data_IF_818610627621
#
_entry.id   IF_818610627621
#
_cell.length_a   1.000
_cell.length_b   1.000
_cell.length_c   1.000
_cell.angle_alpha   90.00
_cell.angle_beta   90.00
_cell.angle_gamma   90.00
#
_symmetry.space_group_name_H-M   'P 1'
#
loop_
_entity.id
_entity.type
_entity.pdbx_description
1 polymer ?
#
# COMPACT_ATOMS: atom_id res chain seq x y z
N UNK A 1 34.25 18.02 15.23
CA UNK A 1 33.80 17.25 13.79
C UNK A 1 32.60 17.40 13.69
N UNK A 2 31.37 18.29 12.92
CA UNK A 2 30.11 18.58 13.05
C UNK A 2 30.05 16.78 12.42
N UNK A 3 28.92 16.33 13.47
CA UNK A 3 28.00 14.66 13.27
C UNK A 3 28.16 15.07 11.54
N UNK A 4 28.07 13.68 10.40
CA UNK A 4 27.38 13.93 9.17
C UNK A 4 25.99 13.16 9.61
N UNK A 5 25.11 14.31 9.12
CA UNK A 5 23.36 14.04 9.53
C UNK A 5 22.99 13.69 7.78
N UNK A 6 21.78 13.06 8.36
CA UNK A 6 21.04 12.57 6.91
C UNK A 6 19.53 13.58 7.15
N UNK A 7 19.29 14.62 6.48
CA UNK A 7 18.10 15.26 6.58
C UNK A 7 16.96 13.98 6.19
N UNK A 8 15.33 13.98 6.53
CA UNK A 8 14.65 13.76 6.33
C UNK A 8 13.18 13.86 6.46
N UNK A 9 12.34 13.81 5.89
CA UNK A 9 11.11 14.28 5.78
C UNK A 9 9.83 12.54 6.43
N UNK A 10 9.39 12.62 7.03
CA UNK A 10 8.69 11.62 7.72
C UNK A 10 7.08 11.99 6.99
N UNK A 11 6.08 10.99 6.84
CA UNK A 11 5.49 10.80 5.94
C UNK A 11 4.52 9.60 6.37
N UNK A 12 2.45 9.89 6.58
CA UNK A 12 2.15 8.27 6.59
C UNK A 12 1.04 8.20 5.52
N UNK A 13 0.90 7.48 5.23
CA UNK A 13 -0.68 7.02 3.96
C UNK A 13 -1.39 5.52 4.93
N UNK A 14 -2.52 5.79 5.09
CA UNK A 14 -3.28 4.93 5.87
C UNK A 14 -2.26 4.61 7.08
N UNK A 15 -2.25 4.42 7.77
CA UNK A 15 -1.31 4.31 8.91
C UNK A 15 -0.10 3.21 8.44
N UNK A 16 0.62 3.41 7.50
CA UNK A 16 1.91 3.35 7.00
C UNK A 16 2.41 3.83 6.83
N UNK A 17 3.83 4.29 7.73
CA UNK A 17 4.94 5.41 7.69
C UNK A 17 6.12 5.13 6.77
N UNK A 18 6.40 6.55 6.37
CA UNK A 18 7.62 6.26 5.59
C UNK A 18 8.50 7.71 5.78
N UNK A 19 9.81 7.32 6.25
CA UNK A 19 10.85 8.43 5.77
C UNK A 19 11.26 8.60 3.93
N UNK A 20 11.26 9.28 3.93
CA UNK A 20 11.56 10.26 2.78
C UNK A 20 13.04 10.76 2.56
N UNK A 21 13.79 10.32 1.69
CA UNK A 21 15.28 11.01 2.01
C UNK A 21 16.07 10.69 0.88
N UNK A 22 16.64 12.19 0.28
CA UNK A 22 17.25 12.65 -1.16
C UNK A 22 18.41 11.73 -1.18
N UNK A 23 18.66 10.98 -2.26
CA UNK A 23 19.52 9.92 -2.61
C UNK A 23 21.02 10.64 -2.92
N UNK A 24 21.10 12.19 -2.82
CA UNK A 24 22.35 12.71 -2.31
C UNK A 24 23.15 12.58 -1.47
N UNK A 25 21.91 11.88 -0.38
CA UNK A 25 22.44 11.61 1.21
C UNK A 25 22.23 10.09 1.49
N UNK A 26 22.96 9.36 0.63
CA UNK A 26 22.59 7.72 0.46
C UNK A 26 23.96 7.44 1.02
N UNK A 27 23.90 6.85 1.79
CA UNK A 27 25.39 5.98 2.42
C UNK A 27 25.71 5.08 1.63
N UNK A 28 26.96 3.87 1.66
CA UNK A 28 26.78 2.83 0.68
C UNK A 28 26.14 1.63 0.93
N UNK A 29 25.59 1.46 2.21
CA UNK A 29 24.65 0.70 2.05
C UNK A 29 23.54 1.11 2.90
N UNK A 30 22.80 0.93 2.03
CA UNK A 30 21.28 1.34 1.67
C UNK A 30 20.35 0.43 3.04
N UNK A 31 20.63 -0.57 2.63
CA UNK A 31 19.63 -1.96 3.37
C UNK A 31 19.91 -2.01 4.71
N UNK A 32 21.26 -1.71 5.58
CA UNK A 32 21.69 -1.43 6.90
C UNK A 32 21.29 -0.28 7.61
N UNK A 33 21.36 0.73 6.96
CA UNK A 33 20.61 2.18 7.06
C UNK A 33 19.56 2.03 7.64
N UNK A 34 18.59 1.78 6.03
CA UNK A 34 16.87 1.87 6.16
C UNK A 34 16.84 0.85 7.54
N UNK A 35 17.05 -0.19 7.78
CA UNK A 35 17.58 -1.00 9.29
C UNK A 35 17.44 0.17 10.46
N UNK A 36 18.92 0.63 10.32
CA UNK A 36 19.51 1.53 11.42
C UNK A 36 17.88 2.72 11.57
N UNK A 37 17.56 3.37 10.56
CA UNK A 37 16.99 4.54 10.84
C UNK A 37 15.22 4.10 11.13
N UNK A 38 15.30 3.42 10.94
CA UNK A 38 13.81 2.76 10.87
C UNK A 38 13.19 2.11 12.11
N UNK A 39 14.06 2.03 13.45
CA UNK A 39 14.08 1.29 14.64
C UNK A 39 13.13 2.33 15.26
N UNK A 40 12.40 1.66 16.11
CA UNK A 40 11.45 2.81 16.44
C UNK A 40 11.96 2.94 17.87
N UNK A 41 12.86 2.53 18.54
CA UNK A 41 13.44 3.10 19.81
C UNK A 41 14.88 3.46 19.41
N UNK A 42 15.59 3.05 18.32
CA UNK A 42 17.26 3.67 18.50
C UNK A 42 17.44 4.16 17.24
N UNK A 43 16.22 4.50 16.55
CA UNK A 43 16.35 5.27 15.23
C UNK A 43 15.03 6.31 15.40
N UNK A 44 14.38 7.06 13.81
CA UNK A 44 13.67 7.63 13.84
C UNK A 44 12.05 6.87 13.59
N UNK A 45 12.15 5.45 13.72
CA UNK A 45 10.90 4.44 13.34
C UNK A 45 10.29 5.33 12.16
N UNK A 46 10.20 3.78 11.45
CA UNK A 46 9.11 3.87 10.24
C UNK A 46 9.13 2.32 9.58
N UNK A 47 7.82 1.91 9.06
CA UNK A 47 7.82 0.76 8.08
C UNK A 47 8.77 0.51 7.16
N UNK A 48 9.14 2.13 6.71
CA UNK A 48 10.44 2.25 5.48
C UNK A 48 10.54 3.26 5.28
N UNK A 49 11.86 3.22 4.14
CA UNK A 49 12.66 4.02 3.14
C UNK A 49 12.56 4.32 2.34
N UNK A 50 11.71 5.17 1.47
CA UNK A 50 11.63 5.71 0.17
C UNK A 50 13.06 6.84 -0.17
N UNK A 51 14.00 6.12 -0.79
CA UNK A 51 15.40 6.67 -1.37
C UNK A 51 14.83 7.35 -2.89
N UNK A 52 14.52 8.88 -2.43
CA UNK A 52 14.77 9.34 -3.81
C UNK A 52 15.94 9.72 -4.97
N UNK A 53 15.93 9.21 -6.11
CA UNK A 53 17.35 9.53 -7.03
C UNK A 53 16.77 10.50 -8.16
N UNK A 54 17.51 11.15 -9.17
CA UNK A 54 17.25 11.73 -10.18
C UNK A 54 16.33 10.42 -11.06
N UNK A 55 15.32 10.72 -11.61
CA UNK A 55 14.98 10.36 -13.03
C UNK A 55 14.87 10.89 -14.75
N UNK A 56 15.27 10.33 -15.08
CA UNK A 56 15.35 10.57 -16.78
C UNK A 56 13.88 10.71 -17.15
N UNK A 57 12.85 10.22 -16.99
CA UNK A 57 11.67 10.17 -17.48
C UNK A 57 10.48 9.73 -16.34
N UNK A 58 10.55 10.35 -15.49
CA UNK A 58 9.53 10.85 -14.17
C UNK A 58 10.07 11.97 -13.44
N UNK A 59 8.91 12.42 -12.44
CA UNK A 59 9.48 13.52 -11.96
C UNK A 59 10.88 12.71 -10.67
N UNK A 60 10.55 11.69 -10.56
CA UNK A 60 11.69 11.24 -9.50
C UNK A 60 12.07 9.45 -9.32
N UNK A 61 12.67 8.96 -9.24
CA UNK A 61 12.84 7.75 -8.92
C UNK A 61 13.06 7.33 -7.40
N UNK A 62 12.23 6.64 -6.77
CA UNK A 62 11.78 6.10 -5.64
C UNK A 62 12.56 4.49 -5.22
N UNK A 63 13.25 4.40 -4.65
CA UNK A 63 13.46 2.94 -3.92
C UNK A 63 13.34 2.95 -2.77
N UNK A 64 12.46 1.69 -2.80
CA UNK A 64 11.65 1.47 -1.19
C UNK A 64 12.42 0.40 0.03
N UNK A 65 12.73 0.66 0.84
CA UNK A 65 13.43 -0.16 1.57
C UNK A 65 11.82 -0.57 2.86
N UNK A 66 12.18 -2.32 3.16
CA UNK A 66 11.56 -1.99 4.58
C UNK A 66 12.08 -1.79 5.55
N UNK A 67 11.10 -1.94 6.70
CA UNK A 67 12.25 -1.54 8.34
C UNK A 67 13.12 -2.62 8.53
N UNK A 68 13.15 -3.71 7.52
CA UNK A 68 13.69 -4.78 7.93
C UNK A 68 15.19 -4.69 6.83
N UNK A 69 15.17 -3.85 6.08
CA UNK A 69 16.56 -3.58 5.51
C UNK A 69 16.19 -4.02 3.71
N UNK A 70 15.23 -5.37 3.53
CA UNK A 70 14.86 -5.47 2.37
C UNK A 70 14.42 -4.32 1.33
N UNK A 71 15.25 -4.08 0.19
CA UNK A 71 14.67 -3.63 -0.56
C UNK A 71 13.02 -4.26 -1.37
N UNK A 72 11.97 -3.14 -1.69
CA UNK A 72 10.62 -3.85 -2.11
C UNK A 72 10.54 -2.94 -3.89
N UNK A 73 9.72 -3.48 -4.59
CA UNK A 73 9.42 -3.08 -5.97
C UNK A 73 8.66 -1.79 -5.44
N UNK A 74 7.55 -1.72 -5.18
CA UNK A 74 6.55 -0.76 -4.72
C UNK A 74 5.94 -0.65 -3.30
N UNK A 75 5.46 0.43 -2.76
CA UNK A 75 4.49 0.57 -1.97
C UNK A 75 3.77 1.24 -2.03
N UNK A 76 2.26 1.51 -2.34
CA UNK A 76 1.13 2.22 -2.85
C UNK A 76 1.01 3.68 -1.57
N UNK A 77 1.42 3.23 -0.61
CA UNK A 77 1.30 4.12 0.45
C UNK A 77 2.84 4.91 0.75
N UNK A 78 3.92 4.37 0.10
CA UNK A 78 4.85 4.82 0.11
C UNK A 78 5.05 6.32 -1.24
N UNK A 79 4.61 5.54 -2.63
CA UNK A 79 4.46 6.56 -3.74
C UNK A 79 3.89 7.52 -3.48
N UNK A 80 2.44 7.60 -2.48
CA UNK A 80 1.68 8.89 -2.05
C UNK A 80 2.59 9.54 -1.48
N UNK A 81 3.11 9.15 -0.39
CA UNK A 81 4.04 9.86 0.80
C UNK A 81 4.93 10.74 -0.29
N UNK A 82 5.97 9.91 -0.90
CA UNK A 82 6.60 11.03 -2.15
C UNK A 82 5.97 12.02 -3.31
N UNK A 83 4.96 11.19 -3.58
CA UNK A 83 4.07 12.61 -4.06
C UNK A 83 3.55 13.95 -3.54
N UNK A 84 3.23 13.46 -2.09
CA UNK A 84 2.81 14.23 -0.59
C UNK A 84 4.03 15.62 -0.75
N UNK A 85 5.48 14.76 -0.90
CA UNK A 85 6.13 15.76 -0.26
C UNK A 85 7.00 16.21 -1.50
N UNK A 86 6.98 15.92 -3.16
CA UNK A 86 7.32 16.65 -3.89
C UNK A 86 6.05 18.05 -4.33
N UNK A 87 4.75 17.68 -4.11
CA UNK A 87 3.99 18.50 -4.24
C UNK A 87 3.75 19.53 -2.89
N UNK A 88 4.80 19.31 -1.61
CA UNK A 88 5.13 20.07 -1.07
C UNK A 88 5.76 21.31 -1.21
N UNK A 89 6.93 20.70 -1.84
CA UNK A 89 8.01 21.53 -2.45
C UNK A 89 7.90 22.15 -3.91
N UNK A 90 6.87 21.84 -4.86
CA UNK A 90 6.67 22.01 -5.74
C UNK A 90 5.40 22.19 -6.07
N UNK A 91 4.76 23.35 -7.39
CA UNK A 91 3.62 23.71 -7.67
C UNK A 91 2.85 22.78 -8.76
N UNK A 92 3.53 21.21 -8.34
CA UNK A 92 2.68 20.30 -9.07
C UNK A 92 1.36 19.23 -8.85
N UNK A 93 0.42 19.42 -9.61
CA UNK A 93 -0.68 18.51 -9.00
C UNK A 93 -0.37 17.27 -9.47
N UNK A 94 0.04 17.06 -10.34
CA UNK A 94 0.53 15.13 -10.81
C UNK A 94 2.16 15.15 -10.60
N UNK A 95 1.60 14.03 -9.96
CA UNK A 95 3.55 13.43 -10.01
C UNK A 95 4.10 11.87 -10.22
N UNK A 96 4.65 12.33 -11.02
CA UNK A 96 5.19 10.89 -11.72
C UNK A 96 6.58 10.30 -11.04
N UNK A 97 6.13 8.98 -10.49
CA UNK A 97 7.26 8.13 -9.76
C UNK A 97 7.47 6.84 -10.32
N UNK A 98 9.02 6.88 -10.52
CA UNK A 98 9.43 5.98 -11.66
C UNK A 98 9.78 4.55 -10.09
N UNK A 99 8.83 3.34 -9.87
CA UNK A 99 9.63 2.58 -9.01
C UNK A 99 10.01 1.39 -9.50
N UNK A 100 10.37 0.01 -8.54
CA UNK A 100 10.43 -1.41 -8.73
C UNK A 100 9.69 -1.89 -9.84
N UNK A 101 8.15 -1.71 -9.67
CA UNK A 101 7.59 -1.90 -10.35
C UNK A 101 6.80 -0.57 -11.55
N UNK A 102 7.49 -0.26 -12.06
CA UNK A 102 7.39 0.67 -13.14
C UNK A 102 6.76 2.43 -12.47
N UNK A 103 6.44 2.88 -13.31
CA UNK A 103 6.28 4.45 -13.38
C UNK A 103 4.83 4.59 -13.19
N UNK A 104 4.44 5.14 -11.80
CA UNK A 104 3.12 5.57 -11.24
C UNK A 104 2.96 6.91 -11.02
N UNK A 105 1.63 7.23 -11.65
CA UNK A 105 0.86 8.72 -11.58
C UNK A 105 0.04 8.84 -10.48
N UNK A 106 0.75 10.02 -9.81
CA UNK A 106 -0.30 10.08 -8.21
C UNK A 106 -0.56 11.45 -8.82
N UNK A 107 -2.14 11.72 -8.96
CA UNK A 107 -2.76 13.13 -9.29
C UNK A 107 -3.47 13.45 -7.86
N UNK A 108 -3.08 14.80 -7.64
CA UNK A 108 -3.38 15.53 -6.25
C UNK A 108 -5.44 15.54 -6.57
N UNK A 109 -5.65 15.74 -5.89
CA UNK A 109 -7.43 15.94 -5.94
C UNK A 109 -7.60 16.62 -4.50
N UNK A 110 -7.12 16.43 -3.44
CA UNK A 110 -7.38 17.76 -2.46
C UNK A 110 -6.24 17.62 -1.74
N UNK A 111 -5.84 19.16 -1.16
CA UNK A 111 -4.62 19.31 -0.07
C UNK A 111 -5.57 20.38 0.49
N UNK A 112 -5.01 20.11 2.07
CA UNK A 112 -5.16 20.73 2.95
C UNK A 112 -3.56 21.07 4.23
N UNK A 113 -3.03 21.70 4.17
CA UNK A 113 -1.95 21.86 4.76
C UNK A 113 -0.78 21.06 4.33
N UNK A 114 -0.43 20.17 5.14
CA UNK A 114 0.48 18.83 5.28
C UNK A 114 -0.79 17.39 4.83
N UNK A 115 -1.37 17.94 4.52
CA UNK A 115 -2.58 16.66 4.30
C UNK A 115 -2.90 16.75 3.09
N UNK A 116 -2.78 15.48 2.10
CA UNK A 116 -3.22 15.35 1.02
C UNK A 116 -4.11 14.41 0.36
N UNK A 117 -4.02 14.04 -0.62
CA UNK A 117 -4.87 12.94 -1.44
C UNK A 117 -4.88 12.66 -2.93
N UNK A 118 -4.33 11.99 -3.24
CA UNK A 118 -4.20 11.69 -4.31
C UNK A 118 -5.43 10.05 -4.92
N UNK A 119 -5.21 10.25 -5.90
CA UNK A 119 -5.59 9.52 -7.32
C UNK A 119 -4.58 8.96 -8.19
N UNK A 120 -4.75 7.46 -8.06
CA UNK A 120 -3.97 6.52 -8.63
C UNK A 120 -4.31 5.42 -9.20
N UNK A 121 -4.15 5.61 -11.17
CA UNK A 121 -4.22 4.33 -11.92
C UNK A 121 -3.64 3.56 -11.28
N UNK A 122 -3.84 2.13 -11.24
CA UNK A 122 -4.31 0.91 -10.60
C UNK A 122 -3.70 -0.18 -11.48
N UNK A 123 -4.27 -0.02 -12.96
CA UNK A 123 -4.39 -0.67 -13.98
C UNK A 123 -5.40 -1.69 -14.50
N UNK A 124 -5.57 -1.83 -14.94
CA UNK A 124 -6.81 -3.41 -15.53
C UNK A 124 -7.02 -4.65 -14.28
N UNK A 125 -7.93 -4.86 -13.95
CA UNK A 125 -8.07 -5.80 -12.71
C UNK A 125 -8.52 -7.31 -13.87
N UNK A 126 -7.75 -8.54 -13.18
CA UNK A 126 -8.64 -9.85 -13.92
C UNK A 126 -9.20 -10.08 -13.05
N UNK A 127 -10.81 -10.27 -12.88
CA UNK A 127 -11.30 -11.30 -12.00
C UNK A 127 -11.96 -12.50 -12.62
N UNK A 128 -11.56 -13.20 -11.59
CA UNK A 128 -11.71 -14.93 -12.12
C UNK A 128 -13.34 -15.44 -11.89
N UNK A 129 -13.47 -16.33 -11.91
CA UNK A 129 -14.45 -17.08 -10.99
C UNK A 129 -15.01 -17.70 -9.89
N UNK A 130 -15.72 -17.19 -9.35
CA UNK A 130 -15.90 -17.78 -7.51
C UNK A 130 -15.58 -19.63 -7.15
N UNK A 131 -14.77 -19.14 -6.44
CA UNK A 131 -14.62 -20.99 -6.32
C UNK A 131 -14.26 -20.95 -4.60
N UNK A 132 -14.33 -22.62 -4.04
CA UNK A 132 -13.93 -22.58 -2.78
C UNK A 132 -13.02 -23.46 -2.98
N UNK A 133 -12.47 -22.88 -1.68
CA UNK A 133 -11.20 -23.92 -1.07
C UNK A 133 -11.31 -24.22 0.34
N UNK A 134 -10.68 -25.80 0.46
CA UNK A 134 -11.09 -26.71 1.42
C UNK A 134 -9.80 -26.74 2.38
N UNK A 135 -10.81 -25.33 3.84
CA UNK A 135 -9.50 -25.56 4.76
C UNK A 135 -9.91 -27.08 5.60
N UNK A 136 -9.06 -26.84 7.05
CA UNK A 136 -8.81 -27.78 7.96
C UNK A 136 -10.70 -28.45 8.45
N UNK A 137 -11.10 -27.27 8.59
CA UNK A 137 -12.59 -27.37 9.68
C UNK A 137 -13.85 -26.70 8.49
N UNK A 138 -13.26 -26.21 7.52
CA UNK A 138 -14.78 -25.97 6.74
C UNK A 138 -14.29 -25.29 5.37
N UNK A 139 -15.09 -25.37 4.56
CA UNK A 139 -15.08 -24.60 3.19
C UNK A 139 -14.93 -23.18 3.05
N UNK A 140 -14.35 -22.56 2.34
CA UNK A 140 -14.65 -21.02 2.12
C UNK A 140 -13.98 -20.64 0.68
N UNK A 141 -15.15 -20.15 0.44
CA UNK A 141 -15.56 -19.38 -0.96
C UNK A 141 -14.94 -18.15 -1.13
N UNK A 142 -14.30 -18.03 -2.10
CA UNK A 142 -13.98 -16.45 -2.43
C UNK A 142 -13.99 -16.16 -4.16
N UNK A 143 -13.89 -14.91 -4.61
CA UNK A 143 -13.33 -14.44 -5.65
C UNK A 143 -11.97 -14.33 -6.25
N UNK A 144 -11.33 -14.63 -6.81
CA UNK A 144 -9.80 -14.24 -7.04
C UNK A 144 -9.99 -12.93 -7.94
N UNK A 145 -9.16 -12.25 -7.93
CA UNK A 145 -8.76 -11.37 -8.48
C UNK A 145 -7.03 -10.76 -8.64
N UNK A 146 -7.25 -10.41 -10.00
CA UNK A 146 -5.23 -9.98 -9.88
C UNK A 146 -5.34 -8.98 -10.53
N UNK A 147 -4.41 -7.86 -9.40
CA UNK A 147 -4.35 -6.36 -9.69
C UNK A 147 -2.86 -6.34 -10.19
N UNK A 148 -2.40 -7.13 -10.80
CA UNK A 148 -0.92 -7.74 -10.95
C UNK A 148 -0.12 -8.28 -10.22
N UNK A 149 -0.50 -8.86 -9.02
CA UNK A 149 -0.31 -9.46 -8.20
C UNK A 149 -1.85 -10.42 -7.68
N UNK A 150 -1.71 -11.47 -7.00
CA UNK A 150 -2.93 -12.30 -6.56
C UNK A 150 -3.44 -11.47 -5.52
N UNK A 151 -5.13 -11.68 -5.85
CA UNK A 151 -5.94 -11.58 -4.60
C UNK A 151 -6.72 -12.48 -4.34
N UNK A 152 -7.17 -13.08 -3.04
CA UNK A 152 -8.26 -13.69 -3.23
C UNK A 152 -9.41 -13.23 -2.07
N UNK A 153 -10.44 -13.08 -2.46
CA UNK A 153 -11.58 -12.23 -1.63
C UNK A 153 -12.42 -12.70 -1.22
N UNK A 154 -12.91 -13.34 0.12
CA UNK A 154 -13.69 -13.81 0.72
C UNK A 154 -14.53 -13.18 1.60
N UNK A 155 -15.80 -13.13 1.24
CA UNK A 155 -17.00 -12.15 2.23
C UNK A 155 -17.37 -13.19 3.54
N UNK A 156 -17.35 -11.93 4.25
CA UNK A 156 -17.53 -12.50 5.64
C UNK A 156 -18.48 -11.71 6.39
N UNK A 157 -19.70 -11.78 7.36
CA UNK A 157 -20.75 -11.45 7.97
C UNK A 157 -19.68 -10.34 9.19
N UNK A 158 -18.66 -10.76 9.58
CA UNK A 158 -18.14 -10.13 10.40
C UNK A 158 -16.33 -10.44 10.91
N UNK A 159 -15.83 -10.09 11.23
CA UNK A 159 -14.10 -10.23 11.61
C UNK A 159 -14.20 -11.38 12.63
N UNK A 160 -14.03 -12.55 12.44
CA UNK A 160 -14.16 -13.47 13.60
C UNK A 160 -12.98 -13.59 14.70
N UNK A 161 -12.56 -13.21 15.70
CA UNK A 161 -11.54 -13.34 16.61
C UNK A 161 -10.18 -14.60 15.69
N UNK A 162 -9.35 -14.10 16.09
CA UNK A 162 -8.39 -15.06 15.10
C UNK A 162 -8.68 -15.51 13.54
N UNK A 163 -8.87 -14.54 13.00
CA UNK A 163 -9.12 -14.20 11.61
C UNK A 163 -7.86 -14.81 10.66
N UNK A 164 -6.80 -14.23 11.73
CA UNK A 164 -5.39 -14.59 10.89
C UNK A 164 -5.12 -15.74 10.46
N UNK A 165 -5.47 -16.64 11.45
CA UNK A 165 -4.89 -17.87 11.60
C UNK A 165 -5.44 -18.94 9.69
N UNK A 166 -7.03 -18.56 9.86
CA UNK A 166 -7.87 -18.52 8.67
C UNK A 166 -7.21 -18.43 7.58
N UNK A 167 -6.90 -17.02 7.56
CA UNK A 167 -6.22 -16.22 6.47
C UNK A 167 -5.29 -16.57 5.98
N UNK A 168 -4.03 -17.42 6.90
CA UNK A 168 -2.75 -17.68 6.66
C UNK A 168 -2.92 -19.01 6.00
N UNK A 169 -3.95 -20.06 6.31
CA UNK A 169 -4.32 -21.12 5.94
C UNK A 169 -4.66 -20.70 4.53
N UNK A 170 -5.25 -20.01 4.38
CA UNK A 170 -6.34 -19.79 2.94
C UNK A 170 -4.62 -19.45 1.82
N UNK A 171 -4.09 -18.53 2.34
CA UNK A 171 -2.95 -17.84 1.89
C UNK A 171 -2.20 -18.99 1.65
N UNK A 172 -1.48 -19.98 2.25
CA UNK A 172 -0.76 -20.74 1.60
C UNK A 172 -1.54 -22.24 1.26
N UNK A 173 -2.95 -22.23 1.11
CA UNK A 173 -3.67 -23.44 0.01
C UNK A 173 -2.70 -24.32 -1.42
N UNK A 174 -3.00 -25.65 -1.10
CA UNK A 174 -2.11 -25.37 -2.36
C UNK A 174 -2.44 -25.42 -3.95
N UNK A 175 -4.20 -24.59 -4.13
CA UNK A 175 -4.64 -24.51 -5.11
C UNK A 175 -3.78 -23.20 -5.34
N UNK A 176 -2.88 -22.53 -4.48
CA UNK A 176 -2.52 -21.21 -4.79
C UNK A 176 -0.65 -21.44 -5.31
N UNK A 177 -0.54 -22.15 -5.90
CA UNK A 177 1.10 -22.89 -6.31
C UNK A 177 2.00 -21.59 -5.60
N UNK A 178 1.85 -21.11 -5.76
CA UNK A 178 3.45 -19.31 -5.26
C UNK A 178 2.71 -18.59 -4.18
N UNK A 179 1.72 -18.93 -3.24
CA UNK A 179 0.51 -18.26 -1.99
C UNK A 179 -0.25 -17.14 -2.92
N UNK A 180 -1.19 -16.63 -2.39
CA UNK A 180 -2.04 -15.83 -2.55
C UNK A 180 -2.41 -14.38 -1.38
N UNK A 181 -2.75 -13.15 -1.13
CA UNK A 181 -3.12 -12.15 -0.85
C UNK A 181 -4.55 -12.46 -0.28
N UNK A 182 -4.92 -12.23 1.08
CA UNK A 182 -5.84 -12.86 1.13
C UNK A 182 -6.99 -11.77 1.47
N UNK A 183 -8.07 -11.07 1.46
CA UNK A 183 -8.97 -10.08 1.80
C UNK A 183 -10.07 -10.76 2.10
N UNK A 184 -10.47 -10.21 3.55
CA UNK A 184 -11.98 -10.51 4.11
C UNK A 184 -12.40 -9.27 4.32
N UNK A 185 -12.95 -9.63 3.61
CA UNK A 185 -14.56 -7.97 2.98
C UNK A 185 -15.87 -8.26 3.95
N UNK A 186 -16.29 -7.35 4.69
CA UNK A 186 -17.76 -6.91 5.37
C UNK A 186 -18.55 -6.12 4.13
N UNK A 187 -19.42 -6.36 3.76
CA UNK A 187 -20.14 -5.41 3.20
C UNK A 187 -20.89 -4.17 4.00
N UNK A 188 -20.27 -3.07 4.15
CA UNK A 188 -21.31 -2.41 5.13
C UNK A 188 -23.01 -2.22 4.45
N UNK A 189 -22.83 -1.81 2.69
CA UNK A 189 -23.78 -1.22 2.21
C UNK A 189 -23.94 -0.86 0.63
N UNK A 190 -23.57 -0.76 -0.60
CA UNK A 190 -23.90 -0.67 -1.87
C UNK A 190 -22.44 -0.16 -2.17
N UNK A 191 -21.90 1.24 -0.99
CA UNK A 191 -20.88 2.24 -1.34
C UNK A 191 -19.64 2.10 -0.31
N UNK A 192 -19.84 1.11 0.31
CA UNK A 192 -19.32 0.77 1.48
C UNK A 192 -18.68 -0.54 1.84
N UNK A 193 -17.29 -1.00 1.52
CA UNK A 193 -16.83 -2.58 2.67
C UNK A 193 -15.87 -1.98 3.30
N UNK A 194 -15.59 -2.73 4.50
CA UNK A 194 -14.84 -2.82 5.35
C UNK A 194 -13.83 -4.06 5.30
N UNK A 195 -12.79 -3.90 5.53
CA UNK A 195 -11.80 -5.05 4.86
C UNK A 195 -10.64 -5.36 5.69
N UNK A 196 -9.83 -6.28 5.97
CA UNK A 196 -8.77 -6.71 6.72
C UNK A 196 -7.79 -7.72 5.67
N UNK A 197 -6.37 -7.34 5.87
CA UNK A 197 -5.61 -7.96 4.71
C UNK A 197 -4.42 -9.04 5.21
N UNK A 198 -4.24 -10.03 4.66
CA UNK A 198 -3.23 -10.90 5.33
C UNK A 198 -2.59 -11.20 3.97
N UNK A 199 -1.22 -10.31 3.95
CA UNK A 199 -0.56 -10.33 2.55
C UNK A 199 0.59 -11.36 2.48
N UNK A 200 0.70 -11.70 1.44
CA UNK A 200 1.46 -12.68 0.87
C UNK A 200 2.73 -12.39 1.72
N UNK A 201 3.70 -13.29 2.27
CA UNK A 201 5.10 -12.94 2.96
C UNK A 201 5.10 -12.12 3.86
N UNK A 202 4.16 -10.71 4.38
CA UNK A 202 4.04 -9.99 4.95
C UNK A 202 3.53 -10.51 6.77
N UNK A 203 1.88 -11.21 6.29
CA UNK A 203 0.89 -10.91 6.99
C UNK A 203 -0.16 -10.04 7.18
N UNK A 204 -0.71 -10.12 8.68
CA UNK A 204 -1.53 -9.15 8.94
C UNK A 204 -0.90 -7.53 8.59
N UNK A 205 -1.46 -6.45 7.59
CA UNK A 205 -1.62 -5.54 7.43
C UNK A 205 -2.74 -4.24 7.57
N UNK A 206 -2.35 -3.10 7.87
CA UNK A 206 -3.35 -2.33 8.29
C UNK A 206 -3.96 -1.11 6.86
N UNK A 207 -3.19 -1.69 5.52
CA UNK A 207 -4.16 -1.37 4.40
C UNK A 207 -2.90 -1.78 3.68
N UNK A 208 -4.19 -2.42 2.37
CA UNK A 208 -3.21 -2.56 0.99
C UNK A 208 -4.12 -1.86 -0.08
N UNK A 209 -2.89 -1.53 -0.68
CA UNK A 209 -3.66 -0.36 -2.04
C UNK A 209 -4.13 -1.55 -3.08
N UNK A 210 -3.09 -2.70 -3.63
CA UNK A 210 -3.98 -3.51 -4.37
C UNK A 210 -4.92 -4.43 -4.14
N UNK A 211 -4.95 -4.41 -2.39
CA UNK A 211 -5.83 -5.42 -1.91
C UNK A 211 -7.05 -4.88 -1.37
N UNK A 212 -7.52 -3.20 -1.44
CA UNK A 212 -8.27 -2.45 -1.67
C UNK A 212 -9.09 -2.41 -2.95
N UNK A 213 -8.26 -2.34 -3.92
CA UNK A 213 -8.33 -2.35 -5.40
C UNK A 213 -9.03 -3.60 -6.14
N UNK A 214 -8.52 -5.35 -5.36
CA UNK A 214 -9.23 -6.47 -5.98
C UNK A 214 -10.38 -6.65 -4.57
N UNK A 215 -10.67 -5.99 -3.39
CA UNK A 215 -11.89 -5.96 -2.51
C UNK A 215 -12.83 -5.94 -3.22
N UNK A 216 -12.97 -4.02 -3.83
CA UNK A 216 -13.86 -3.23 -4.33
C UNK A 216 -14.23 -3.76 -5.80
N UNK A 217 -12.66 -4.10 -6.70
CA UNK A 217 -13.15 -4.86 -7.76
C UNK A 217 -14.03 -5.92 -7.48
N UNK A 218 -14.09 -7.31 -6.70
CA UNK A 218 -14.93 -8.62 -6.38
C UNK A 218 -16.13 -8.24 -6.03
N UNK A 219 -16.52 -7.02 -4.68
CA UNK A 219 -17.18 -6.59 -4.78
C UNK A 219 -19.02 -6.07 -5.71
N UNK A 220 -18.17 -5.17 -7.05
CA UNK A 220 -18.69 -4.60 -8.27
C UNK A 220 -18.85 -5.61 -9.03
N UNK A 221 -17.90 -6.87 -8.99
CA UNK A 221 -18.19 -8.11 -10.27
C UNK A 221 -19.39 -8.95 -9.57
N UNK A 222 -19.45 -9.31 -8.55
CA UNK A 222 -20.12 -10.21 -7.88
C UNK A 222 -21.70 -9.28 -7.59
N UNK A 223 -22.03 -8.21 -7.87
CA UNK A 223 -22.88 -7.23 -7.68
C UNK A 223 -23.08 -6.84 -6.08
N UNK A 224 -22.35 -6.71 -5.30
CA UNK A 224 -22.40 -6.68 -3.47
C UNK A 224 -22.31 -5.00 -3.32
N UNK A 225 -21.62 -4.37 -4.23
CA UNK A 225 -21.08 -3.33 -4.43
C UNK A 225 -21.62 -2.43 -5.73
N UNK A 226 -21.39 -1.04 -5.81
CA UNK A 226 -21.52 -0.15 -6.77
C UNK A 226 -19.97 1.10 -7.00
N UNK A 227 -19.85 1.13 -7.76
CA UNK A 227 -18.42 2.33 -8.11
C UNK A 227 -19.00 3.32 -7.87
N UNK A 228 -18.42 4.49 -6.74
CA UNK A 228 -17.01 4.00 -6.62
C UNK A 228 -17.54 3.36 -4.69
N UNK A 229 -17.00 3.06 -4.73
CA UNK A 229 -16.86 1.89 -3.29
C UNK A 229 -15.66 2.68 -2.53
N UNK A 230 -15.82 3.03 -1.00
CA UNK A 230 -15.23 3.19 0.15
C UNK A 230 -14.89 2.10 0.70
N UNK A 231 -13.39 1.84 0.54
CA UNK A 231 -12.83 0.67 0.99
C UNK A 231 -12.45 0.91 2.77
N UNK A 232 -13.12 0.73 3.92
CA UNK A 232 -12.50 1.28 5.35
C UNK A 232 -11.80 -0.07 5.68
N UNK A 233 -10.39 -0.02 6.29
CA UNK A 233 -9.47 -0.24 6.51
C UNK A 233 -8.83 0.04 7.81
N UNK A 234 -8.09 -0.78 8.83
CA UNK A 234 -7.73 -0.27 9.74
C UNK A 234 -7.04 0.26 9.66
N UNK A 235 -5.87 0.82 9.05
CA UNK A 235 -5.22 1.85 8.71
C UNK A 235 -5.88 3.80 8.13
N UNK A 236 -6.87 3.73 7.93
CA UNK A 236 -8.11 4.37 7.30
C UNK A 236 -8.59 4.30 6.05
N UNK A 237 -9.14 5.00 5.65
CA UNK A 237 -10.27 4.71 4.01
C UNK A 237 -9.60 5.35 2.91
N UNK A 238 -9.91 4.27 1.94
CA UNK A 238 -9.70 4.39 0.38
C UNK A 238 -10.23 4.63 -0.02
N UNK A 239 -10.46 5.33 -1.54
CA UNK A 239 -12.02 5.17 -2.41
C UNK A 239 -11.34 4.40 -3.67
N UNK A 240 -12.33 3.62 -4.01
CA UNK A 240 -12.20 2.68 -5.24
C UNK A 240 -12.73 2.95 -6.16
N UNK A 241 -12.92 3.44 -7.35
CA UNK A 241 -13.20 3.67 -8.58
C UNK A 241 -12.93 2.71 -10.16
N UNK A 242 -13.76 1.69 -10.13
CA UNK A 242 -13.76 1.04 -11.34
C UNK A 242 -14.68 1.24 -12.56
N UNK A 243 -13.56 1.34 -13.87
CA UNK A 243 -14.92 1.93 -15.19
C UNK A 243 -14.11 0.34 -16.30
N UNK A 244 -12.97 1.15 -16.66
CA UNK A 244 -12.01 0.01 -17.58
C UNK A 244 -11.10 -0.37 -16.83
N UNK A 245 -10.47 0.40 -16.10
CA UNK A 245 -8.85 0.10 -15.25
C UNK A 245 -9.79 1.11 -13.70
N UNK A 246 -9.10 0.14 -12.78
CA UNK A 246 -8.79 0.79 -11.11
C UNK A 246 -8.17 2.24 -11.09
N UNK A 247 -9.18 3.02 -10.32
CA UNK A 247 -8.40 4.00 -9.88
C UNK A 247 -8.30 3.98 -8.24
N UNK A 248 -7.51 3.96 -7.36
CA UNK A 248 -7.24 4.15 -6.33
C UNK A 248 -7.21 5.55 -6.13
N UNK A 249 -8.04 6.50 -5.07
CA UNK A 249 -7.89 7.79 -4.22
C UNK A 249 -7.51 7.27 -2.81
N UNK A 250 -6.21 7.87 -2.58
CA UNK A 250 -6.02 7.71 -0.86
C UNK A 250 -5.11 8.68 -0.13
N UNK A 251 -5.26 9.11 1.19
CA UNK A 251 -4.18 9.94 1.97
C UNK A 251 -3.30 9.54 1.86
N UNK A 252 -2.75 10.80 2.15
CA UNK A 252 -0.95 10.92 2.13
C UNK A 252 -0.87 12.42 3.07
N UNK A 253 0.27 12.11 4.41
CA UNK A 253 -0.01 13.08 5.18
C UNK A 253 1.72 13.45 5.48
N UNK A 254 2.20 14.61 5.47
CA UNK A 254 3.62 15.05 6.00
C UNK A 254 3.55 15.35 7.56
N UNK A 255 4.46 14.62 8.28
CA UNK A 255 4.07 14.56 9.77
C UNK A 255 5.14 15.35 10.37
N UNK A 256 6.58 15.25 9.82
CA UNK A 256 7.56 15.80 10.27
C UNK A 256 8.88 15.91 9.29
N UNK A 257 9.89 17.22 9.84
CA UNK A 257 11.07 17.14 9.27
C UNK A 257 12.33 17.22 9.91
N UNK A 258 13.67 16.63 9.78
CA UNK A 258 14.39 16.09 11.16
C UNK A 258 16.06 15.91 10.50
N UNK A 259 16.82 15.34 11.01
CA UNK A 259 17.97 15.23 10.62
C UNK A 259 18.23 14.36 11.60
N UNK A 260 18.95 13.13 11.26
CA UNK A 260 19.43 11.66 11.65
C UNK A 260 20.89 11.53 12.40
N UNK A 261 21.44 11.51 12.78
CA UNK A 261 22.66 11.64 13.15
C UNK A 261 23.75 9.95 12.85
N UNK A 262 24.90 10.05 11.94
CA UNK A 262 25.65 9.22 11.50
C UNK A 262 26.38 8.26 12.44
#
# INVERSE_FOLDING_TARGET
MTPTVVPFVKASACGNDFLIIDGMHAPADLEAFSRRICDRHDGVGADGVEWLFPAPDADVRARLFNADGTEAEISGNGTRCVAAHLCAEQAKEKITVRTGAGIKTCTLTSRSEMQFEFETAMGEPQVGDEFSVKLAFREVRGVPVSMGNPHYVVYVNEFAPGWQAEAAEIGRHHDFKYGINVELVVIKDRNNIEVRFFERGVGETRASGTGSGASAVASIATKQAESPVRVHTPGGIQTVRWENEVFLRGPARLICRGEFFL
#
